data_IF_046157182712
#
_entry.id   IF_046157182712
#
_cell.length_a   1.000
_cell.length_b   1.000
_cell.length_c   1.000
_cell.angle_alpha   90.00
_cell.angle_beta   90.00
_cell.angle_gamma   90.00
#
_symmetry.space_group_name_H-M   'P 1'
#
loop_
_entity.id
_entity.type
_entity.pdbx_description
1 polymer ?
#
# COMPACT_ATOMS: atom_id res chain seq x y z
N UNK A 1 22.43 -3.53 -12.21
CA UNK A 1 22.00 -4.98 -12.33
C UNK A 1 22.19 -5.47 -13.44
N UNK A 2 23.16 -6.32 -14.57
CA UNK A 2 22.88 -6.56 -15.64
C UNK A 2 21.25 -7.48 -15.86
N UNK A 3 20.39 -7.66 -16.40
CA UNK A 3 19.53 -8.31 -16.66
C UNK A 3 19.62 -9.90 -17.34
N UNK A 4 21.10 -9.92 -17.42
CA UNK A 4 21.63 -11.47 -18.13
C UNK A 4 21.65 -12.19 -16.79
N UNK A 5 21.47 -11.70 -15.90
CA UNK A 5 22.06 -12.12 -13.97
C UNK A 5 20.60 -13.14 -13.84
N UNK A 6 19.22 -13.05 -14.55
CA UNK A 6 18.01 -13.30 -14.44
C UNK A 6 17.77 -15.07 -15.66
N UNK A 7 19.10 -14.64 -16.52
CA UNK A 7 18.65 -16.00 -17.62
C UNK A 7 18.89 -17.13 -16.92
N UNK A 8 19.38 -17.42 -15.99
CA UNK A 8 19.89 -18.94 -15.60
C UNK A 8 17.99 -19.35 -15.18
N UNK A 9 17.17 -18.69 -14.67
CA UNK A 9 16.33 -18.78 -13.44
C UNK A 9 15.04 -18.98 -15.04
N UNK A 10 15.66 -18.43 -15.89
CA UNK A 10 14.23 -18.94 -16.86
C UNK A 10 14.90 -19.53 -18.38
N UNK A 11 15.86 -19.87 -18.42
CA UNK A 11 16.62 -20.98 -19.10
C UNK A 11 15.88 -22.14 -19.75
N UNK A 12 15.33 -22.31 -21.38
CA UNK A 12 14.81 -23.47 -21.58
C UNK A 12 13.69 -23.81 -20.70
N UNK A 13 12.61 -22.91 -20.28
CA UNK A 13 11.64 -23.32 -19.38
C UNK A 13 10.47 -22.84 -20.15
N UNK A 14 9.54 -23.36 -19.86
CA UNK A 14 8.34 -23.26 -20.48
C UNK A 14 7.34 -22.18 -19.24
N UNK A 15 7.09 -20.61 -19.60
CA UNK A 15 6.89 -19.74 -18.15
C UNK A 15 5.64 -19.37 -18.89
N UNK A 16 4.23 -19.44 -17.79
CA UNK A 16 3.44 -19.25 -17.78
C UNK A 16 3.09 -17.71 -17.01
N UNK A 17 2.50 -16.81 -17.56
CA UNK A 17 2.50 -15.53 -16.82
C UNK A 17 0.73 -15.67 -16.33
N UNK A 18 0.67 -15.54 -15.16
CA UNK A 18 -0.56 -15.63 -14.57
C UNK A 18 -1.16 -14.13 -14.08
N UNK A 19 -2.29 -13.52 -15.48
CA UNK A 19 -2.55 -12.08 -15.32
C UNK A 19 -1.89 -11.10 -16.09
N UNK A 20 -2.43 -10.52 -17.04
CA UNK A 20 -1.82 -9.35 -17.83
C UNK A 20 -2.16 -8.09 -17.12
N UNK A 21 -2.21 -7.92 -16.36
CA UNK A 21 -2.19 -6.61 -15.69
C UNK A 21 -0.52 -5.56 -15.66
N UNK A 22 -0.25 -5.14 -14.52
CA UNK A 22 0.82 -4.09 -14.67
C UNK A 22 2.04 -5.39 -14.43
N UNK A 23 2.18 -5.91 -13.77
CA UNK A 23 3.55 -7.31 -13.34
C UNK A 23 3.18 -7.99 -14.62
N UNK A 24 2.35 -8.76 -14.78
CA UNK A 24 2.50 -9.50 -16.08
C UNK A 24 2.80 -8.75 -17.32
N UNK A 25 2.83 -7.87 -17.58
CA UNK A 25 3.44 -7.07 -18.70
C UNK A 25 4.87 -6.66 -18.49
N UNK A 26 5.19 -6.30 -17.19
CA UNK A 26 6.71 -6.21 -16.90
C UNK A 26 7.20 -7.50 -17.00
N UNK A 27 6.77 -8.93 -16.63
CA UNK A 27 6.61 -10.37 -16.80
C UNK A 27 7.43 -10.17 -18.34
N UNK A 28 6.31 -10.22 -18.90
CA UNK A 28 6.22 -10.35 -20.54
C UNK A 28 7.29 -10.21 -21.58
N UNK A 29 7.91 -8.37 -20.75
CA UNK A 29 8.78 -7.69 -21.44
C UNK A 29 10.43 -8.15 -20.89
N UNK A 30 10.22 -8.68 -19.78
CA UNK A 30 11.39 -9.25 -19.06
C UNK A 30 11.84 -10.52 -19.85
N UNK A 31 10.73 -11.01 -20.37
CA UNK A 31 10.81 -12.25 -20.54
C UNK A 31 11.64 -12.28 -21.93
N UNK A 32 10.88 -11.75 -23.07
CA UNK A 32 11.25 -10.95 -24.69
C UNK A 32 12.51 -10.44 -24.42
N UNK A 33 12.77 -9.75 -23.47
CA UNK A 33 14.22 -8.97 -23.35
C UNK A 33 15.46 -10.40 -23.45
N UNK A 34 15.04 -11.12 -22.16
CA UNK A 34 16.02 -12.13 -21.94
C UNK A 34 16.35 -13.45 -22.83
N UNK A 35 15.15 -13.64 -23.60
CA UNK A 35 14.71 -14.75 -25.35
C UNK A 35 15.29 -15.88 -24.91
N UNK A 36 15.35 -16.72 -23.87
CA UNK A 36 16.06 -17.97 -23.41
C UNK A 36 14.94 -18.14 -22.50
N UNK A 37 13.43 -18.28 -22.91
CA UNK A 37 12.25 -19.92 -22.16
C UNK A 37 12.35 -20.36 -23.56
N UNK A 38 11.82 -21.49 -23.61
CA UNK A 38 11.26 -22.41 -24.71
C UNK A 38 10.05 -21.95 -24.69
N UNK A 39 9.08 -21.99 -24.34
CA UNK A 39 7.81 -20.90 -24.42
C UNK A 39 7.76 -19.98 -23.31
N UNK A 40 6.59 -18.83 -23.85
CA UNK A 40 6.06 -18.04 -23.14
C UNK A 40 4.59 -17.70 -23.26
N UNK A 41 4.21 -18.31 -22.18
CA UNK A 41 1.95 -17.85 -22.50
C UNK A 41 1.68 -17.09 -21.27
N UNK A 42 0.97 -16.24 -21.84
CA UNK A 42 -0.08 -15.20 -20.89
C UNK A 42 -1.56 -16.12 -20.36
N UNK A 43 -2.06 -16.11 -18.99
CA UNK A 43 -3.02 -17.18 -18.85
C UNK A 43 -3.56 -15.94 -18.17
N UNK A 44 -4.82 -15.48 -18.37
CA UNK A 44 -6.26 -14.59 -18.54
C UNK A 44 -7.24 -14.90 -18.32
N UNK A 45 -8.21 -14.60 -17.18
CA UNK A 45 -9.87 -14.91 -17.30
C UNK A 45 -10.07 -14.09 -18.64
N UNK A 46 -9.36 -13.10 -19.01
CA UNK A 46 -10.00 -12.35 -20.24
C UNK A 46 -9.10 -12.86 -21.14
N UNK A 47 -9.54 -12.66 -22.44
CA UNK A 47 -8.85 -12.99 -23.44
C UNK A 47 -7.30 -10.89 -23.99
N UNK A 48 -6.34 -11.40 -24.27
CA UNK A 48 -5.33 -10.71 -24.13
C UNK A 48 -5.45 -10.57 -26.11
N UNK A 49 -4.76 -9.78 -26.34
CA UNK A 49 -4.28 -9.64 -27.90
C UNK A 49 -2.81 -9.65 -27.95
N UNK A 50 -2.23 -10.07 -27.90
CA UNK A 50 -0.67 -10.62 -27.73
C UNK A 50 0.04 -11.14 -28.71
N UNK A 51 1.05 -10.48 -30.09
CA UNK A 51 1.26 -11.08 -31.04
C UNK A 51 2.66 -12.20 -30.38
N UNK A 52 2.30 -13.21 -30.91
CA UNK A 52 3.24 -14.22 -30.69
C UNK A 52 4.00 -14.95 -29.55
N UNK A 53 2.62 -14.31 -28.56
CA UNK A 53 2.64 -15.23 -27.02
C UNK A 53 1.30 -16.01 -27.71
N UNK A 54 1.55 -17.20 -26.51
CA UNK A 54 0.46 -18.73 -26.29
C UNK A 54 -0.56 -17.50 -25.54
N UNK A 55 -1.49 -17.88 -26.09
CA UNK A 55 -2.72 -17.07 -25.09
C UNK A 55 -3.84 -18.70 -24.61
N UNK A 56 -3.33 -18.03 -23.35
CA UNK A 56 -4.63 -19.41 -22.20
C UNK A 56 -5.73 -18.58 -21.59
N UNK A 57 -6.94 -18.23 -22.33
CA UNK A 57 -8.23 -17.27 -21.27
C UNK A 57 -9.29 -18.67 -21.53
N UNK A 58 -10.03 -17.70 -20.40
CA UNK A 58 -11.12 -18.05 -19.90
C UNK A 58 -11.27 -18.90 -18.43
N UNK A 59 -12.53 -19.15 -17.46
CA UNK A 59 -12.44 -20.08 -16.61
C UNK A 59 -11.26 -20.96 -16.06
N UNK A 60 -11.06 -21.57 -16.69
CA UNK A 60 -10.29 -22.58 -16.95
C UNK A 60 -8.84 -22.39 -16.80
N UNK A 61 -8.55 -21.23 -17.52
CA UNK A 61 -7.07 -20.55 -17.46
C UNK A 61 -5.81 -21.56 -16.62
N UNK A 62 -6.23 -21.15 -15.28
CA UNK A 62 -5.21 -22.09 -14.52
C UNK A 62 -4.96 -23.49 -14.46
N UNK A 63 -6.17 -23.99 -15.06
CA UNK A 63 -6.01 -25.50 -15.14
C UNK A 63 -4.69 -25.98 -16.13
N UNK A 64 -5.26 -24.90 -16.89
CA UNK A 64 -4.02 -25.36 -18.24
C UNK A 64 -2.83 -24.62 -18.38
N UNK A 65 -2.57 -23.93 -17.65
CA UNK A 65 -1.07 -23.42 -17.17
C UNK A 65 -0.70 -24.20 -16.30
N UNK A 66 -0.78 -25.02 -15.04
CA UNK A 66 -0.56 -26.46 -15.02
C UNK A 66 0.86 -26.93 -15.88
N UNK A 67 0.85 -27.72 -17.02
CA UNK A 67 1.71 -28.21 -17.33
C UNK A 67 3.02 -26.97 -17.66
N UNK A 68 2.83 -25.80 -17.31
CA UNK A 68 4.09 -25.00 -17.14
C UNK A 68 5.23 -24.88 -16.10
N UNK A 69 6.35 -24.65 -16.34
CA UNK A 69 7.82 -25.21 -15.68
C UNK A 69 7.79 -24.04 -14.81
N UNK A 70 7.38 -23.10 -14.93
CA UNK A 70 6.98 -21.96 -13.83
C UNK A 70 5.93 -21.19 -14.19
N UNK A 71 5.33 -20.63 -12.89
CA UNK A 71 3.86 -19.96 -13.16
C UNK A 71 4.29 -18.49 -12.18
N UNK A 72 4.29 -17.65 -13.17
CA UNK A 72 4.72 -16.11 -13.08
C UNK A 72 3.42 -15.46 -12.98
N UNK A 73 3.41 -15.46 -11.29
CA UNK A 73 2.05 -14.84 -10.67
C UNK A 73 1.72 -13.42 -10.73
N UNK A 74 1.26 -13.02 -11.07
CA UNK A 74 0.76 -11.16 -10.44
C UNK A 74 -0.60 -11.48 -9.48
N UNK A 75 -0.20 -9.97 -8.51
CA UNK A 75 -0.83 -10.34 -7.06
C UNK A 75 -2.21 -10.53 -7.22
N UNK A 76 -2.88 -9.74 -8.06
CA UNK A 76 -4.40 -10.13 -8.35
C UNK A 76 -4.56 -11.64 -8.74
N UNK A 77 -4.18 -12.67 -9.00
CA UNK A 77 -4.61 -13.48 -9.41
C UNK A 77 -4.49 -14.92 -7.86
N UNK A 78 -5.93 -15.08 -7.36
CA UNK A 78 -6.40 -16.04 -6.63
C UNK A 78 -6.30 -17.31 -7.11
N UNK A 79 -5.76 -18.01 -6.48
CA UNK A 79 -5.07 -19.32 -6.62
C UNK A 79 -5.05 -20.84 -5.85
N UNK A 80 -5.82 -19.93 -4.45
CA UNK A 80 -5.67 -20.34 -3.08
C UNK A 80 -5.82 -22.45 -2.97
N UNK A 81 -6.98 -22.02 -3.67
CA UNK A 81 -7.96 -23.56 -4.00
C UNK A 81 -8.16 -24.45 -5.27
N UNK A 82 -6.96 -23.60 -6.22
CA UNK A 82 -7.01 -24.18 -7.58
C UNK A 82 -5.68 -24.54 -7.80
N UNK A 83 -4.50 -24.56 -7.36
CA UNK A 83 -3.50 -25.42 -7.55
C UNK A 83 -2.83 -26.28 -6.49
N UNK A 84 -2.23 -27.21 -6.99
CA UNK A 84 -1.49 -28.54 -5.78
C UNK A 84 -0.18 -27.51 -4.92
N UNK A 85 -0.03 -28.24 -3.98
CA UNK A 85 1.50 -27.40 -3.67
C UNK A 85 2.76 -28.11 -4.44
N UNK A 86 2.39 -28.82 -5.31
CA UNK A 86 3.53 -29.17 -6.25
C UNK A 86 3.56 -28.02 -7.39
N UNK A 87 2.43 -27.66 -7.59
CA UNK A 87 2.76 -26.35 -8.71
C UNK A 87 2.44 -25.25 -8.13
N UNK A 88 2.10 -24.77 -6.65
CA UNK A 88 2.09 -23.87 -5.95
C UNK A 88 3.92 -23.63 -5.79
N UNK A 89 4.40 -24.73 -5.82
CA UNK A 89 6.17 -24.77 -5.68
C UNK A 89 7.05 -24.33 -6.90
N UNK A 90 6.26 -23.84 -8.00
CA UNK A 90 6.86 -23.71 -9.11
C UNK A 90 6.46 -21.89 -9.22
N UNK A 91 5.48 -21.48 -8.49
CA UNK A 91 5.18 -20.17 -8.55
C UNK A 91 6.41 -19.13 -8.12
N UNK A 92 6.66 -18.54 -9.52
CA UNK A 92 7.50 -17.71 -9.10
C UNK A 92 6.95 -15.37 -8.82
N UNK A 93 6.60 -15.02 -7.87
CA UNK A 93 6.88 -13.60 -8.12
C UNK A 93 7.65 -12.78 -8.23
N UNK A 94 7.08 -11.42 -9.00
CA UNK A 94 8.23 -10.46 -9.05
C UNK A 94 8.99 -9.69 -7.87
N UNK A 95 8.02 -9.93 -6.63
CA UNK A 95 8.77 -9.97 -5.10
C UNK A 95 9.92 -10.97 -4.62
N UNK A 96 9.55 -11.95 -5.24
CA UNK A 96 10.50 -13.07 -4.94
C UNK A 96 11.89 -12.96 -5.69
N UNK A 97 11.65 -12.68 -6.83
CA UNK A 97 13.01 -12.22 -7.47
C UNK A 97 13.53 -10.40 -6.95
N UNK A 98 13.18 -10.19 -6.82
CA UNK A 98 14.02 -8.67 -6.21
C UNK A 98 14.57 -9.72 -4.61
N UNK A 99 13.60 -10.16 -3.72
CA UNK A 99 14.63 -10.51 -2.47
C UNK A 99 15.33 -11.58 -2.39
N UNK A 100 15.16 -12.14 -3.46
CA UNK A 100 16.74 -13.68 -4.09
C UNK A 100 17.57 -12.38 -4.27
N UNK A 101 17.65 -11.96 -5.61
CA UNK A 101 19.01 -11.06 -5.98
C UNK A 101 19.53 -9.93 -5.25
N UNK A 102 18.59 -9.39 -4.64
CA UNK A 102 19.45 -8.14 -3.37
C UNK A 102 20.15 -7.25 -4.39
N UNK A 103 19.69 -6.76 -5.71
CA UNK A 103 20.76 -6.17 -6.60
C UNK A 103 20.97 -4.74 -5.69
N UNK A 104 20.44 -4.04 -4.63
CA UNK A 104 20.69 -2.68 -4.19
C UNK A 104 20.36 -3.04 -2.58
N UNK A 105 20.43 -2.41 -1.40
CA UNK A 105 19.34 -2.39 -0.19
C UNK A 105 18.12 -2.13 -0.48
N UNK A 106 17.31 -3.25 -0.36
CA UNK A 106 15.92 -3.30 0.44
C UNK A 106 15.30 -3.01 1.17
N UNK A 107 14.82 -1.92 1.11
CA UNK A 107 13.16 -2.08 2.32
C UNK A 107 11.72 -2.14 2.25
N UNK A 108 11.60 -3.53 2.86
CA UNK A 108 10.17 -3.72 2.50
C UNK A 108 9.18 -3.58 3.71
N UNK A 109 8.46 -3.07 3.43
CA UNK A 109 7.14 -2.64 4.32
C UNK A 109 6.09 -3.10 3.95
N UNK A 110 5.45 -3.59 5.07
CA UNK A 110 3.77 -4.41 4.89
C UNK A 110 2.95 -4.50 6.40
N UNK A 111 1.78 -4.51 6.45
CA UNK A 111 0.99 -4.06 7.04
C UNK A 111 -0.50 -4.28 6.90
N UNK A 112 -1.30 -4.28 7.50
CA UNK A 112 -2.56 -4.16 7.62
C UNK A 112 -3.07 -2.41 7.06
N UNK A 113 -2.91 -1.61 7.57
CA UNK A 113 -3.14 0.01 7.13
C UNK A 113 -1.94 0.21 7.47
N UNK A 114 -1.65 1.50 6.92
CA UNK A 114 -0.27 2.78 6.82
C UNK A 114 0.72 1.98 6.32
N UNK A 115 1.14 1.16 5.51
CA UNK A 115 1.70 0.97 4.40
C UNK A 115 2.25 1.65 3.52
N UNK A 116 1.45 2.26 2.44
CA UNK A 116 1.77 3.39 1.50
C UNK A 116 2.14 5.11 1.90
N UNK A 117 1.61 5.03 3.34
CA UNK A 117 1.91 6.43 4.03
C UNK A 117 3.54 6.32 4.53
N UNK A 118 4.05 5.26 5.30
CA UNK A 118 5.74 4.69 5.50
C UNK A 118 6.42 4.53 4.60
N UNK A 119 5.92 4.01 3.43
CA UNK A 119 6.79 3.50 2.10
C UNK A 119 6.76 4.83 1.39
N UNK A 120 5.82 5.50 1.79
CA UNK A 120 6.59 7.27 0.95
C UNK A 120 7.27 7.86 1.75
N UNK A 121 6.69 8.19 3.20
CA UNK A 121 7.63 8.87 3.76
C UNK A 121 9.26 8.38 4.13
N UNK A 122 9.34 7.22 4.06
CA UNK A 122 10.86 6.80 4.11
C UNK A 122 11.14 6.57 2.75
N UNK A 123 10.74 6.80 1.61
CA UNK A 123 11.20 7.50 0.18
C UNK A 123 11.78 8.88 0.33
N UNK A 124 10.60 9.45 1.05
CA UNK A 124 10.73 10.93 1.14
C UNK A 124 12.37 11.29 2.05
N UNK A 125 12.26 10.63 2.75
CA UNK A 125 13.46 10.79 3.93
C UNK A 125 14.76 10.63 3.19
N UNK A 126 14.77 8.97 2.69
CA UNK A 126 15.75 8.54 1.77
C UNK A 126 16.46 9.90 0.94
N UNK A 127 16.00 10.06 0.13
CA UNK A 127 15.76 11.16 -1.46
C UNK A 127 16.55 12.21 -0.26
N UNK A 128 15.05 12.93 0.84
CA UNK A 128 16.27 14.26 1.84
C UNK A 128 17.47 13.90 2.18
N UNK A 129 18.35 12.64 2.32
CA UNK A 129 19.22 12.43 3.21
C UNK A 129 20.14 12.46 1.82
N UNK A 130 19.95 12.54 0.81
CA UNK A 130 20.82 11.98 -0.93
C UNK A 130 20.74 11.14 -1.27
N UNK A 131 19.86 10.07 -0.56
CA UNK A 131 20.05 8.58 -1.41
C UNK A 131 19.46 9.03 -2.35
N UNK A 132 19.95 7.71 -3.24
CA UNK A 132 19.65 7.27 -4.90
C UNK A 132 17.97 6.50 -4.30
N UNK A 133 16.85 7.03 -4.17
CA UNK A 133 16.10 6.03 -3.46
C UNK A 133 15.10 5.72 -5.01
N UNK A 134 14.65 4.78 -5.04
CA UNK A 134 13.38 4.17 -5.65
C UNK A 134 12.40 3.69 -4.78
N UNK A 135 10.93 3.93 -5.15
CA UNK A 135 10.01 3.19 -4.76
C UNK A 135 9.04 2.01 -5.53
N UNK A 136 9.08 1.27 -5.08
CA UNK A 136 8.34 0.31 -6.11
C UNK A 136 7.59 -0.77 -5.55
N UNK A 137 7.10 -1.80 -5.97
CA UNK A 137 5.92 -2.63 -5.33
C UNK A 137 4.35 -2.67 -5.17
N UNK A 138 3.98 -2.62 -4.43
CA UNK A 138 2.07 -2.44 -4.71
C UNK A 138 1.82 -0.79 -4.90
N UNK A 139 3.01 -0.25 -4.46
CA UNK A 139 3.00 1.34 -4.87
C UNK A 139 4.28 1.56 -5.62
N UNK A 140 4.29 2.94 -6.65
CA UNK A 140 5.55 3.01 -7.78
C UNK A 140 5.24 2.27 -8.67
N UNK A 141 6.19 1.87 -9.07
CA UNK A 141 6.72 0.51 -10.37
C UNK A 141 6.57 -0.53 -9.50
N UNK A 142 5.93 -1.75 -10.51
CA UNK A 142 6.48 -3.06 -10.17
C UNK A 142 8.05 -3.46 -10.27
N UNK A 143 8.02 -4.23 -9.13
CA UNK A 143 9.40 -4.73 -8.39
C UNK A 143 10.80 -4.73 -9.74
N UNK A 144 10.02 -5.64 -10.44
CA UNK A 144 10.70 -5.76 -12.06
C UNK A 144 11.11 -4.79 -12.67
N UNK A 145 10.30 -4.11 -12.98
CA UNK A 145 10.12 -2.93 -14.31
C UNK A 145 11.59 -1.78 -14.51
N UNK A 146 12.37 -1.71 -13.25
CA UNK A 146 13.00 -0.72 -12.82
C UNK A 146 15.02 -1.53 -12.44
N UNK A 147 14.62 -2.99 -12.51
CA UNK A 147 15.48 -3.54 -12.11
C UNK A 147 17.26 -3.14 -12.72
N UNK A 148 16.97 -2.54 -14.16
CA UNK A 148 18.88 -2.43 -14.50
C UNK A 148 19.40 -1.37 -13.63
N UNK A 149 18.83 -0.17 -13.16
CA UNK A 149 19.04 0.68 -12.29
C UNK A 149 18.91 0.57 -10.78
N UNK A 150 18.82 -0.90 -10.45
CA UNK A 150 18.76 -0.94 -9.25
C UNK A 150 20.65 -1.51 -8.87
N UNK A 151 21.73 -0.80 -8.07
CA UNK A 151 23.22 -1.15 -7.85
C UNK A 151 22.95 -1.36 -6.62
N UNK A 152 24.33 -1.29 -6.33
CA UNK A 152 24.50 -1.01 -4.50
C UNK A 152 24.52 0.45 -4.28
N UNK A 153 24.58 1.24 -5.07
CA UNK A 153 24.49 2.61 -4.28
C UNK A 153 23.21 3.22 -4.49
N UNK A 154 22.31 2.24 -4.79
CA UNK A 154 20.48 2.65 -4.45
C UNK A 154 19.95 1.69 -3.71
N UNK A 155 18.94 2.43 -2.98
CA UNK A 155 17.75 2.01 -1.78
C UNK A 155 16.39 1.67 -2.57
N UNK A 156 15.65 0.37 -2.48
CA UNK A 156 14.45 0.42 -2.75
C UNK A 156 13.91 0.30 -2.00
N UNK A 157 12.78 1.22 -1.85
CA UNK A 157 11.47 1.19 -1.01
C UNK A 157 10.52 0.42 -1.48
N UNK A 158 9.97 -0.95 -0.75
CA UNK A 158 9.34 -1.81 -2.02
C UNK A 158 8.23 -1.92 -0.78
N UNK A 159 6.93 -1.30 -0.45
CA UNK A 159 5.92 -2.13 -0.41
C UNK A 159 5.52 -3.06 -0.88
N UNK A 160 5.14 -4.04 -0.03
CA UNK A 160 4.66 -5.16 -0.22
C UNK A 160 3.29 -5.68 0.71
N UNK A 161 2.32 -6.51 -0.03
CA UNK A 161 0.71 -6.90 0.28
C UNK A 161 1.20 -8.10 0.66
N UNK A 162 0.09 -8.83 1.22
CA UNK A 162 0.27 -10.02 2.00
C UNK A 162 0.39 -11.13 0.60
N UNK A 163 -0.48 -11.05 -0.23
CA UNK A 163 -0.39 -11.38 -1.57
C UNK A 163 1.26 -11.69 -2.40
N UNK A 164 1.83 -10.60 -2.27
CA UNK A 164 3.02 -10.53 -2.38
C UNK A 164 4.26 -10.98 -1.36
N UNK A 165 3.33 -11.42 -0.71
CA UNK A 165 4.62 -12.24 0.52
C UNK A 165 4.17 -13.43 0.17
N UNK A 166 3.24 -14.20 0.15
CA UNK A 166 2.92 -15.83 0.13
C UNK A 166 3.72 -16.78 -0.44
N UNK A 167 4.59 -16.47 -1.00
CA UNK A 167 5.20 -17.21 -2.05
C UNK A 167 6.75 -16.51 -2.31
N UNK A 168 6.97 -16.12 -0.74
CA UNK A 168 8.41 -15.41 -1.00
C UNK A 168 9.24 -16.11 0.30
N UNK A 169 10.59 -16.57 -0.23
CA UNK A 169 11.56 -17.68 0.33
C UNK A 169 12.79 -16.72 1.28
N UNK A 170 12.44 -15.29 0.60
CA UNK A 170 13.73 -14.21 1.06
C UNK A 170 13.07 -13.40 1.39
N UNK A 171 13.70 -12.26 2.20
CA UNK A 171 13.54 -11.13 2.85
C UNK A 171 14.05 -10.04 2.45
N UNK A 172 13.80 -8.89 2.65
CA UNK A 172 13.86 -7.75 2.42
C UNK A 172 15.53 -7.94 3.85
N UNK A 173 16.76 -6.83 3.59
CA UNK A 173 17.74 -6.20 4.44
C UNK A 173 16.82 -5.52 5.29
N UNK A 174 16.01 -4.85 5.28
CA UNK A 174 15.59 -3.74 6.43
C UNK A 174 14.02 -4.42 6.21
N UNK A 175 13.17 -4.72 7.43
CA UNK A 175 11.46 -5.06 7.00
C UNK A 175 10.75 -4.68 8.13
N UNK A 176 9.91 -3.62 7.31
CA UNK A 176 8.78 -3.01 8.90
C UNK A 176 7.47 -4.08 8.36
N UNK A 177 6.96 -4.08 9.73
CA UNK A 177 5.74 -4.69 9.86
C UNK A 177 4.49 -4.16 10.82
N UNK A 178 3.72 -3.30 9.80
CA UNK A 178 3.50 -2.27 10.80
C UNK A 178 1.95 -2.85 11.67
N UNK A 179 1.23 -3.40 11.51
CA UNK A 179 0.18 -4.33 11.92
C UNK A 179 -0.64 -4.85 11.26
N UNK A 180 -1.00 -5.76 11.98
CA UNK A 180 -2.43 -6.89 11.75
C UNK A 180 -3.37 -6.62 12.12
N UNK A 181 -4.49 -6.48 11.55
CA UNK A 181 -5.97 -6.35 11.24
C UNK A 181 -6.77 -7.34 10.63
N UNK A 182 -7.98 -7.79 10.89
CA UNK A 182 -8.73 -8.65 10.18
C UNK A 182 -9.04 -8.18 8.58
N UNK A 183 -8.74 -8.49 7.76
CA UNK A 183 -8.63 -7.94 6.26
C UNK A 183 -8.50 -9.05 5.24
N UNK A 184 -8.84 -9.06 4.24
CA UNK A 184 -8.71 -9.95 2.76
C UNK A 184 -8.72 -11.42 3.39
N UNK A 185 -10.13 -11.41 3.99
CA UNK A 185 -10.57 -13.39 4.57
C UNK A 185 -11.10 -14.17 3.81
N UNK A 186 -11.46 -13.35 2.42
CA UNK A 186 -12.08 -13.92 1.22
C UNK A 186 -10.90 -14.73 0.69
N UNK A 187 -9.30 -14.71 0.32
CA UNK A 187 -8.21 -15.38 0.59
C UNK A 187 -8.15 -16.04 1.22
N UNK A 188 -7.89 -15.73 2.39
CA UNK A 188 -7.46 -15.88 3.61
C UNK A 188 -8.43 -17.23 4.33
N UNK A 189 -8.02 -18.39 4.78
CA UNK A 189 -9.08 -19.55 5.19
C UNK A 189 -9.15 -18.89 6.88
N UNK A 190 -8.01 -18.11 7.47
CA UNK A 190 -7.86 -17.62 8.91
C UNK A 190 -7.09 -16.04 8.75
N UNK A 191 -7.38 -15.56 9.79
CA UNK A 191 -5.99 -14.41 10.16
C UNK A 191 -5.24 -14.77 10.33
N UNK A 192 -4.85 -16.16 11.12
CA UNK A 192 -3.25 -16.51 11.06
C UNK A 192 -2.41 -16.80 10.07
N UNK A 193 -3.50 -17.70 8.62
CA UNK A 193 -2.73 -17.70 7.50
C UNK A 193 -2.44 -16.15 7.07
N UNK A 194 -3.24 -15.42 7.00
CA UNK A 194 -2.98 -14.27 6.66
C UNK A 194 -2.05 -13.42 7.10
N UNK A 195 -1.58 -13.39 8.67
CA UNK A 195 -0.46 -13.07 9.70
C UNK A 195 0.60 -13.82 8.83
N UNK A 196 0.90 -14.73 8.84
CA UNK A 196 1.53 -15.49 8.13
C UNK A 196 2.30 -14.90 7.23
N UNK A 197 1.60 -15.49 5.89
CA UNK A 197 2.16 -14.46 4.86
C UNK A 197 2.55 -13.28 4.65
N UNK A 198 2.12 -12.31 5.69
CA UNK A 198 2.81 -10.83 6.24
C UNK A 198 4.24 -11.25 6.73
N UNK A 199 4.36 -11.96 7.54
CA UNK A 199 5.48 -12.56 8.70
C UNK A 199 6.79 -12.93 7.35
N UNK A 200 6.55 -13.31 6.40
CA UNK A 200 7.53 -13.48 5.61
C UNK A 200 8.43 -12.57 4.83
N UNK A 201 7.78 -11.29 5.34
CA UNK A 201 8.93 -10.36 5.05
C UNK A 201 10.24 -9.73 5.78
N UNK A 202 10.20 -10.64 7.31
CA UNK A 202 11.58 -10.94 7.94
C UNK A 202 11.51 -12.35 8.13
N UNK A 203 11.06 -13.50 7.80
CA UNK A 203 11.37 -14.86 8.46
C UNK A 203 12.25 -15.33 7.67
N UNK A 204 13.28 -15.06 6.62
CA UNK A 204 14.41 -15.71 5.58
C UNK A 204 14.97 -14.39 5.99
N UNK A 205 15.41 -13.55 7.00
CA UNK A 205 16.48 -12.34 7.14
C UNK A 205 17.59 -13.11 7.68
N UNK A 206 18.69 -12.68 6.94
CA UNK A 206 20.46 -12.98 7.53
C UNK A 206 20.86 -12.58 8.60
N UNK A 207 21.92 -12.51 8.92
CA UNK A 207 22.83 -11.90 9.97
C UNK A 207 23.49 -10.54 9.24
N UNK A 208 22.71 -9.22 10.02
CA UNK A 208 22.76 -7.79 9.67
C UNK A 208 21.39 -7.49 9.21
N UNK A 209 20.70 -8.08 8.96
CA UNK A 209 19.81 -7.64 8.49
C UNK A 209 18.81 -6.87 9.25
N UNK A 210 17.95 -6.22 9.26
CA UNK A 210 17.30 -5.27 10.52
C UNK A 210 15.40 -5.72 10.08
N UNK A 211 14.93 -5.98 11.21
CA UNK A 211 13.28 -6.21 11.44
C UNK A 211 13.09 -4.92 12.60
N UNK A 212 12.08 -4.09 11.78
CA UNK A 212 11.24 -3.27 12.75
C UNK A 212 9.94 -3.35 12.78
N UNK A 213 9.30 -4.14 13.92
CA UNK A 213 8.23 -4.78 14.23
C UNK A 213 7.36 -3.98 15.33
N UNK A 214 5.91 -4.12 14.55
CA UNK A 214 5.40 -3.81 16.05
C UNK A 214 4.94 -4.79 17.10
N UNK A 215 5.48 -3.70 18.48
CA UNK A 215 5.40 -4.91 19.46
C UNK A 215 4.06 -5.47 19.47
N UNK A 216 3.02 -5.18 19.10
CA UNK A 216 1.64 -5.87 19.45
C UNK A 216 1.59 -6.83 18.55
N UNK A 217 2.39 -7.25 17.93
CA UNK A 217 2.24 -8.71 16.86
C UNK A 217 3.85 -9.29 16.84
N UNK A 218 4.42 -9.16 17.77
CA UNK A 218 5.53 -10.34 18.08
C UNK A 218 5.46 -10.94 18.43
N UNK A 219 5.23 -12.34 17.42
CA UNK A 219 5.16 -13.45 17.93
C UNK A 219 6.38 -14.00 19.06
N UNK A 220 5.41 -15.10 19.69
CA UNK A 220 6.42 -15.01 21.55
C UNK A 220 7.25 -15.45 21.25
N UNK A 221 7.73 -16.42 20.25
CA UNK A 221 9.00 -17.05 19.69
C UNK A 221 10.41 -15.77 19.53
N UNK A 222 9.79 -14.61 19.01
CA UNK A 222 11.32 -13.78 19.33
C UNK A 222 11.25 -13.33 20.31
N UNK A 223 12.57 -13.70 21.22
CA UNK A 223 13.18 -13.05 22.19
C UNK A 223 13.17 -11.14 21.90
N UNK A 224 12.81 -10.59 22.50
CA UNK A 224 13.35 -9.33 22.48
C UNK A 224 14.53 -8.71 23.53
N UNK A 225 15.16 -9.55 24.16
CA UNK A 225 15.99 -9.43 25.12
C UNK A 225 17.73 -9.10 24.62
N UNK A 226 18.04 -8.18 24.91
CA UNK A 226 19.82 -7.70 24.70
C UNK A 226 20.19 -8.89 25.44
N UNK A 227 19.74 -9.86 26.88
CA UNK A 227 20.65 -10.97 27.42
C UNK A 227 21.43 -12.23 26.49
N UNK A 228 21.33 -11.92 25.17
CA UNK A 228 21.78 -13.19 24.72
C UNK A 228 23.68 -12.95 24.45
N UNK A 229 24.11 -12.32 25.41
CA UNK A 229 25.21 -12.24 25.53
C UNK A 229 26.46 -12.97 26.29
N UNK A 230 25.36 -14.09 26.84
CA UNK A 230 26.32 -14.61 27.76
C UNK A 230 25.80 -15.76 28.33
N UNK A 231 24.61 -16.68 27.72
CA UNK A 231 24.04 -18.15 27.86
C UNK A 231 24.72 -19.33 26.78
N UNK A 232 25.73 -19.73 27.21
CA UNK A 232 26.22 -21.04 26.53
C UNK A 232 25.33 -22.38 26.01
N UNK A 233 24.06 -22.07 26.22
CA UNK A 233 23.06 -22.96 25.88
C UNK A 233 22.11 -22.67 25.00
N UNK A 234 22.17 -21.12 24.25
CA UNK A 234 21.56 -20.87 22.94
C UNK A 234 21.61 -21.43 21.64
N UNK A 235 21.83 -22.56 21.65
CA UNK A 235 22.26 -23.06 19.80
C UNK A 235 20.91 -23.75 19.22
N UNK A 236 20.14 -24.34 20.28
CA UNK A 236 19.07 -25.32 19.83
C UNK A 236 17.47 -24.61 19.78
N UNK A 237 17.20 -23.40 20.17
CA UNK A 237 16.14 -22.75 19.73
C UNK A 237 16.13 -21.29 19.04
N UNK A 238 16.34 -21.53 17.41
CA UNK A 238 15.45 -20.65 16.21
C UNK A 238 16.10 -19.27 16.09
N UNK A 239 17.25 -18.69 17.04
CA UNK A 239 17.67 -17.56 17.00
C UNK A 239 17.68 -16.82 16.13
N UNK A 240 16.52 -15.40 15.74
CA UNK A 240 16.99 -14.44 14.80
C UNK A 240 18.36 -13.67 14.59
N UNK A 241 18.43 -14.43 13.11
CA UNK A 241 20.08 -13.70 12.39
C UNK A 241 19.83 -12.66 12.41
N UNK A 242 18.85 -11.50 12.58
CA UNK A 242 18.55 -10.02 12.12
C UNK A 242 18.10 -9.30 13.45
N UNK A 243 18.88 -8.01 13.76
CA UNK A 243 18.95 -6.99 14.31
C UNK A 243 17.11 -6.79 14.39
N UNK A 244 16.44 -6.73 16.24
CA UNK A 244 15.08 -6.00 16.01
C UNK A 244 15.44 -4.86 16.52
N UNK A 245 14.17 -3.94 16.28
CA UNK A 245 13.96 -2.82 16.82
C UNK A 245 12.36 -2.76 16.67
N UNK A 246 12.00 -2.49 17.93
CA UNK A 246 10.16 -2.58 18.04
C UNK A 246 9.75 -1.15 18.25
N UNK A 247 8.91 -0.94 17.41
CA UNK A 247 7.89 0.24 17.27
C UNK A 247 6.27 -0.23 17.88
N UNK A 248 5.72 1.01 18.35
CA UNK A 248 5.05 1.48 19.11
C UNK A 248 3.96 2.20 19.02
N UNK A 249 2.68 2.30 19.64
CA UNK A 249 1.90 3.68 20.53
C UNK A 249 2.25 4.31 21.77
N UNK A 250 2.77 3.36 22.35
CA UNK A 250 3.36 2.84 23.79
C UNK A 250 4.27 2.78 24.23
N UNK A 251 4.98 2.66 25.31
CA UNK A 251 5.75 1.62 25.70
C UNK A 251 5.47 0.07 25.66
N UNK A 252 6.38 -1.07 25.90
CA UNK A 252 7.84 -0.82 26.05
C UNK A 252 8.64 -1.07 24.69
N UNK A 253 7.33 -0.18 23.16
CA UNK A 253 8.98 -0.48 22.00
C UNK A 253 9.72 0.40 22.51
N UNK A 254 10.18 0.06 21.34
CA UNK A 254 11.87 0.80 21.40
C UNK A 254 11.74 2.69 20.71
N UNK A 255 11.00 2.22 19.73
CA UNK A 255 10.51 3.65 18.98
C UNK A 255 9.00 3.59 19.43
N UNK A 256 8.27 5.05 19.72
CA UNK A 256 7.02 4.91 19.68
C UNK A 256 6.59 6.48 19.50
N UNK A 257 5.10 6.35 19.43
CA UNK A 257 4.55 8.02 19.36
C UNK A 257 3.59 8.06 20.20
N UNK A 258 3.52 8.97 21.42
CA UNK A 258 2.68 9.25 22.31
C UNK A 258 2.22 10.93 22.10
N UNK A 259 1.12 11.33 22.33
CA UNK A 259 0.39 12.60 22.35
C UNK A 259 1.13 13.30 21.88
N UNK A 260 1.85 13.07 20.06
CA UNK A 260 2.17 13.91 19.02
C UNK A 260 3.95 13.81 18.88
N UNK A 261 4.06 13.73 20.31
CA UNK A 261 5.53 13.27 20.34
C UNK A 261 6.00 12.11 19.81
N UNK A 262 7.59 11.75 19.61
CA UNK A 262 8.24 10.79 18.96
C UNK A 262 9.44 10.50 20.23
N UNK A 263 8.93 9.15 20.02
CA UNK A 263 10.51 8.64 21.18
C UNK A 263 11.02 7.89 20.15
N UNK A 264 12.44 8.08 20.67
CA UNK A 264 13.56 6.77 19.41
C UNK A 264 14.38 6.40 21.47
N UNK A 265 15.52 5.77 20.50
CA UNK A 265 15.96 4.91 21.46
C UNK A 265 17.07 5.67 22.07
N UNK A 266 17.58 6.53 21.77
CA UNK A 266 18.61 7.85 22.09
C UNK A 266 17.90 9.29 22.46
N UNK A 267 16.64 9.13 22.12
CA UNK A 267 16.35 10.64 21.81
C UNK A 267 14.48 11.16 21.97
N UNK A 268 13.85 11.78 22.61
CA UNK A 268 13.20 12.19 22.66
C UNK A 268 12.35 13.56 21.57
N UNK A 269 11.89 13.68 20.56
CA UNK A 269 11.55 15.03 19.54
C UNK A 269 9.97 15.27 20.52
N UNK A 270 9.88 16.46 20.81
CA UNK A 270 8.58 16.74 21.53
C UNK A 270 7.45 17.16 20.50
N UNK A 271 6.25 16.85 20.49
CA UNK A 271 5.08 17.16 19.76
C UNK A 271 5.09 18.36 18.96
N UNK A 272 5.42 19.64 19.45
CA UNK A 272 5.69 20.96 18.98
C UNK A 272 7.14 20.46 17.80
N UNK A 273 7.88 19.59 18.00
CA UNK A 273 8.73 19.79 16.92
C UNK A 273 8.14 18.67 15.87
N UNK A 274 7.49 18.11 15.75
CA UNK A 274 7.16 16.87 15.30
C UNK A 274 6.20 18.02 14.01
N UNK A 275 7.01 18.69 12.87
CA UNK A 275 5.97 19.65 12.11
C UNK A 275 5.71 18.59 10.57
N UNK A 276 4.33 18.09 10.53
CA UNK A 276 4.07 17.58 9.79
C UNK A 276 2.50 17.83 9.17
N UNK A 277 2.53 17.65 8.01
CA UNK A 277 0.88 18.19 7.12
C UNK A 277 0.05 17.08 7.30
N UNK A 278 0.50 15.91 7.78
CA UNK A 278 -0.02 14.84 7.77
C UNK A 278 -0.92 14.55 9.25
N UNK A 279 -2.55 14.65 9.44
CA UNK A 279 -3.45 14.34 10.60
C UNK A 279 -3.48 13.29 10.83
N UNK A 280 -3.48 13.05 11.81
CA UNK A 280 -4.28 12.05 13.31
C UNK A 280 -3.38 11.38 14.18
N UNK A 281 -3.04 10.87 15.11
CA UNK A 281 -2.54 9.98 15.74
C UNK A 281 -1.73 9.02 14.87
N UNK A 282 -2.03 7.71 14.12
CA UNK A 282 -1.59 7.35 13.15
C UNK A 282 -0.80 7.33 12.44
N UNK A 283 -0.44 8.86 11.76
CA UNK A 283 0.55 8.95 10.94
C UNK A 283 1.65 9.43 11.36
N UNK A 284 1.94 9.90 13.15
CA UNK A 284 3.43 10.20 13.75
C UNK A 284 3.77 8.49 14.05
N UNK A 285 2.58 7.91 14.09
CA UNK A 285 3.02 6.22 14.10
C UNK A 285 3.74 5.63 12.92
N UNK A 286 3.36 5.97 11.16
CA UNK A 286 4.08 5.69 10.30
C UNK A 286 5.01 6.45 10.33
N UNK A 287 5.19 7.55 10.67
CA UNK A 287 6.62 8.65 11.14
C UNK A 287 7.40 7.99 11.64
N UNK A 288 6.97 7.77 12.75
CA UNK A 288 8.22 7.15 13.35
C UNK A 288 8.88 5.51 12.68
N UNK A 289 7.59 4.91 12.41
CA UNK A 289 8.18 3.94 11.43
C UNK A 289 9.08 3.99 10.14
N UNK A 290 8.77 5.24 9.66
CA UNK A 290 9.29 5.53 8.28
C UNK A 290 11.03 6.07 8.84
N UNK A 291 10.98 6.52 9.95
CA UNK A 291 12.44 7.18 10.71
C UNK A 291 13.05 6.22 10.96
N UNK A 292 12.63 5.24 11.62
CA UNK A 292 13.52 4.05 11.83
C UNK A 292 13.88 3.21 10.72
N UNK A 293 12.67 2.89 9.72
CA UNK A 293 13.32 2.40 8.09
C UNK A 293 14.40 3.00 7.67
N UNK A 294 14.24 4.28 7.79
CA UNK A 294 15.15 5.60 7.35
C UNK A 294 16.74 5.16 7.89
N UNK A 295 16.38 5.37 9.02
CA UNK A 295 18.01 5.12 10.41
C UNK A 295 18.24 3.84 9.58
N UNK A 296 18.08 2.54 9.81
CA UNK A 296 18.44 1.47 9.61
C UNK A 296 19.11 1.27 8.38
N UNK A 297 19.18 2.25 7.39
CA UNK A 297 19.06 2.53 5.77
C UNK A 297 20.52 3.00 6.10
N UNK A 298 20.88 4.02 7.08
CA UNK A 298 21.75 4.71 7.16
C UNK A 298 21.65 6.62 6.98
N UNK A 299 19.93 6.62 7.27
CA UNK A 299 19.75 8.07 7.08
C UNK A 299 19.67 8.97 8.04
N UNK A 300 20.08 10.34 8.20
CA UNK A 300 20.26 10.98 9.41
C UNK A 300 18.55 11.60 9.42
N UNK A 301 18.24 10.94 11.06
CA UNK A 301 17.23 11.61 11.45
C UNK A 301 16.82 12.91 11.51
N UNK A 302 17.99 14.02 11.82
CA UNK A 302 17.90 15.07 11.82
C UNK A 302 17.24 15.71 10.85
N UNK A 303 17.96 15.10 9.55
CA UNK A 303 17.35 15.67 8.04
C UNK A 303 16.43 15.27 7.90
N UNK A 304 16.03 13.91 8.01
CA UNK A 304 15.00 13.58 7.91
C UNK A 304 13.52 14.34 8.45
N UNK A 305 13.66 14.32 9.81
CA UNK A 305 12.67 15.53 10.79
C UNK A 305 12.93 16.92 10.21
N UNK A 306 13.76 17.44 9.52
CA UNK A 306 13.94 18.52 8.74
C UNK A 306 13.17 19.02 7.45
N UNK A 307 13.07 17.58 6.58
CA UNK A 307 12.56 17.37 5.59
C UNK A 307 10.84 17.34 5.87
N UNK A 308 10.25 16.60 6.76
CA UNK A 308 8.64 16.25 7.14
C UNK A 308 7.82 17.32 6.81
N UNK A 309 8.11 18.67 6.97
CA UNK A 309 6.99 19.59 6.73
C UNK A 309 7.02 19.54 5.05
N UNK A 310 8.00 19.09 3.94
CA UNK A 310 7.58 19.30 2.60
C UNK A 310 6.73 18.04 2.13
N UNK A 311 6.37 17.09 2.89
CA UNK A 311 5.93 15.66 2.77
C UNK A 311 4.52 16.34 2.69
N UNK A 312 3.48 16.43 1.59
CA UNK A 312 2.11 16.43 1.51
C UNK A 312 1.63 15.10 1.62
N UNK A 313 1.71 13.80 1.99
CA UNK A 313 0.89 12.78 1.61
C UNK A 313 0.74 12.33 0.60
N UNK A 314 0.38 10.80 0.40
CA UNK A 314 -0.41 10.27 -0.67
C UNK A 314 -1.15 11.22 -1.51
N UNK A 315 -0.82 10.91 -3.00
CA UNK A 315 -1.77 11.48 -4.25
C UNK A 315 -3.49 10.55 -3.75
N UNK A 316 -4.41 11.45 -3.64
CA UNK A 316 -5.62 10.65 -3.66
C UNK A 316 -5.99 10.26 -2.20
N UNK A 317 -5.21 10.48 -1.19
CA UNK A 317 -5.86 10.17 -0.16
C UNK A 317 -5.30 11.34 1.29
N UNK A 318 -6.96 11.93 1.39
CA UNK A 318 -7.12 13.06 2.41
C UNK A 318 -6.00 14.19 1.43
N UNK A 319 -5.65 14.28 0.39
CA UNK A 319 -4.39 15.43 0.10
C UNK A 319 -5.29 17.08 -0.24
N UNK A 320 -4.79 17.73 0.49
CA UNK A 320 -5.03 19.31 0.04
C UNK A 320 -3.98 19.07 -1.48
N UNK A 321 -5.69 20.12 -2.03
CA UNK A 321 -5.32 20.24 -3.25
C UNK A 321 -5.01 21.59 -3.68
N UNK A 322 -6.08 22.20 -3.17
CA UNK A 322 -6.04 24.02 -3.13
C UNK A 322 -6.76 24.63 -2.42
N UNK A 323 -6.52 25.92 -2.25
CA UNK A 323 -7.64 26.93 -1.11
C UNK A 323 -8.52 27.91 -2.67
N UNK A 324 -9.73 27.97 -2.80
CA UNK A 324 -10.28 28.66 -3.85
C UNK A 324 -11.19 29.32 -2.82
N UNK A 325 -11.28 31.05 -3.06
CA UNK A 325 -11.91 31.84 -2.08
C UNK A 325 -12.32 31.49 -0.77
N UNK A 326 -11.19 31.31 -0.58
CA UNK A 326 -11.20 30.52 0.82
C UNK A 326 -11.63 29.19 1.84
N UNK A 327 -11.89 28.49 0.68
CA UNK A 327 -12.87 27.09 0.89
C UNK A 327 -11.17 26.13 0.49
N UNK A 328 -11.35 25.38 1.22
CA UNK A 328 -9.87 24.21 1.01
C UNK A 328 -11.04 22.78 0.40
N UNK A 329 -10.03 22.27 -0.48
CA UNK A 329 -10.43 21.32 -1.51
C UNK A 329 -9.46 20.10 -1.49
N UNK A 330 -10.10 19.27 -0.54
CA UNK A 330 -9.82 17.81 -0.21
C UNK A 330 -10.22 16.20 -1.11
N UNK A 331 -8.84 16.03 -1.93
CA UNK A 331 -8.80 14.79 -2.56
C UNK A 331 -8.75 13.58 -1.72
N UNK A 332 -9.83 12.88 -1.16
CA UNK A 332 -9.87 11.21 -0.78
C UNK A 332 -10.15 10.25 -1.71
N UNK A 333 -9.80 10.95 -3.31
CA UNK A 333 -10.44 9.84 -4.09
C UNK A 333 -10.43 8.34 -4.15
N UNK A 334 -9.78 7.59 -3.31
CA UNK A 334 -9.15 6.33 -3.02
C UNK A 334 -10.02 6.13 -1.97
N UNK A 335 -11.11 6.52 -1.06
CA UNK A 335 -12.08 6.54 -0.70
C UNK A 335 -13.50 5.63 -1.51
N UNK A 336 -13.15 4.16 -1.39
CA UNK A 336 -14.04 3.30 -2.10
C UNK A 336 -14.83 2.95 -1.11
N UNK A 337 -14.76 3.04 -0.09
CA UNK A 337 -16.02 2.10 1.13
C UNK A 337 -16.84 3.02 2.37
N UNK A 338 -17.90 2.86 2.71
CA UNK A 338 -18.10 3.67 3.87
C UNK A 338 -17.56 4.14 5.22
N UNK A 339 -17.11 3.40 5.47
CA UNK A 339 -15.95 3.59 6.95
C UNK A 339 -15.09 4.52 6.86
N UNK A 340 -14.37 4.46 5.23
CA UNK A 340 -13.10 5.49 4.43
C UNK A 340 -13.86 6.87 4.80
N UNK A 341 -15.43 6.86 4.57
CA UNK A 341 -16.26 8.14 4.09
C UNK A 341 -16.36 8.60 5.60
N UNK A 342 -16.54 7.84 6.81
CA UNK A 342 -16.60 8.34 7.69
C UNK A 342 -15.56 9.07 8.67
N UNK A 343 -13.87 7.85 8.10
CA UNK A 343 -12.89 8.50 8.78
C UNK A 343 -12.60 9.68 8.10
N UNK A 344 -12.31 9.71 6.53
CA UNK A 344 -12.32 11.19 5.94
C UNK A 344 -12.41 12.56 6.45
N UNK A 345 -14.07 12.28 7.22
CA UNK A 345 -14.45 13.96 7.92
C UNK A 345 -14.47 13.71 8.92
N UNK A 346 -14.40 12.70 9.84
CA UNK A 346 -13.79 12.96 11.13
C UNK A 346 -11.91 12.99 11.32
N UNK A 347 -11.25 13.48 10.12
CA UNK A 347 -10.32 13.50 10.39
C UNK A 347 -9.74 15.22 10.22
N UNK A 348 -10.84 15.80 10.00
CA UNK A 348 -10.90 17.26 10.38
C UNK A 348 -11.57 17.74 11.61
N UNK A 349 -11.03 18.15 12.44
CA UNK A 349 -11.82 18.54 13.59
C UNK A 349 -12.89 19.55 13.71
N UNK A 350 -12.81 20.44 13.13
CA UNK A 350 -13.58 21.44 12.70
C UNK A 350 -14.96 21.28 11.61
N UNK A 351 -14.47 19.89 10.80
CA UNK A 351 -15.57 19.23 10.03
C UNK A 351 -15.39 19.30 8.83
N UNK A 352 -16.56 19.20 7.83
CA UNK A 352 -16.61 19.60 6.19
C UNK A 352 -18.23 20.05 5.93
N UNK A 353 -17.32 21.54 5.02
CA UNK A 353 -19.22 21.80 4.67
C UNK A 353 -19.74 21.13 3.63
N UNK A 354 -19.06 20.49 2.64
CA UNK A 354 -19.30 19.23 1.52
C UNK A 354 -18.81 18.32 1.75
N UNK A 355 -19.21 17.22 1.24
CA UNK A 355 -18.53 15.63 1.02
C UNK A 355 -19.88 15.55 -0.24
N UNK A 356 -18.57 14.79 -0.75
CA UNK A 356 -18.92 14.55 -2.47
C UNK A 356 -19.39 12.99 -2.75
N UNK A 357 -20.03 12.19 -2.22
CA UNK A 357 -20.45 10.67 -2.52
C UNK A 357 -20.92 10.24 -3.90
N UNK A 358 -20.89 9.05 -3.61
CA UNK A 358 -20.72 8.30 -4.91
C UNK A 358 -20.27 7.88 -5.93
N UNK A 359 -20.35 6.73 -6.92
CA UNK A 359 -20.00 6.20 -7.66
C UNK A 359 -20.85 4.72 -8.19
N UNK A 360 -19.98 3.57 -8.71
CA UNK A 360 -20.53 2.26 -9.16
C UNK A 360 -20.87 1.54 -7.70
N UNK A 361 -22.60 1.55 -8.18
CA UNK A 361 -22.89 0.56 -7.06
C UNK A 361 -22.21 -1.24 -7.32
N UNK A 362 -22.00 -1.33 -5.89
CA UNK A 362 -21.62 -2.97 -5.74
C UNK A 362 -22.45 -3.88 -4.66
N UNK A 363 -23.60 -2.95 -4.49
CA UNK A 363 -24.43 -3.89 -3.30
C UNK A 363 -24.15 -3.95 -1.70
N UNK A 364 -22.52 -2.91 -1.38
CA UNK A 364 -22.52 -2.83 -0.65
C UNK A 364 -23.26 -1.67 1.23
N UNK A 365 -23.08 -2.66 2.25
CA UNK A 365 -23.77 -1.62 3.01
C UNK A 365 -23.65 -0.57 3.14
N UNK A 366 -24.59 0.67 3.09
CA UNK A 366 -24.00 1.97 3.55
C UNK A 366 -24.93 2.33 5.07
N UNK A 367 -25.63 1.81 5.36
CA UNK A 367 -26.14 2.02 6.91
C UNK A 367 -25.32 3.19 8.02
N UNK A 368 -24.52 2.51 8.18
CA UNK A 368 -23.39 3.11 9.14
C UNK A 368 -22.96 4.47 8.62
N UNK A 369 -23.03 5.19 7.45
CA UNK A 369 -22.40 6.09 6.38
C UNK A 369 -23.89 6.97 6.81
N UNK A 370 -24.55 6.40 6.60
CA UNK A 370 -26.22 7.21 6.21
C UNK A 370 -26.71 7.55 7.90
N UNK A 371 -25.88 7.05 8.91
CA UNK A 371 -26.51 7.61 10.39
C UNK A 371 -25.31 8.38 10.45
N UNK A 372 -24.27 8.33 10.18
CA UNK A 372 -23.37 9.36 10.17
C UNK A 372 -23.36 10.14 9.98
N UNK A 373 -24.02 10.54 8.66
CA UNK A 373 -24.40 12.11 7.93
C UNK A 373 -26.14 12.22 8.78
N UNK A 374 -26.56 11.63 9.34
CA UNK A 374 -27.47 12.02 9.95
C UNK A 374 -27.75 12.65 11.27
N UNK A 375 -26.41 12.68 11.75
CA UNK A 375 -25.50 13.85 13.46
C UNK A 375 -25.93 15.06 12.49
N UNK A 376 -25.94 15.25 11.39
CA UNK A 376 -25.46 16.80 10.75
C UNK A 376 -24.20 16.64 10.57
N UNK A 377 -23.06 16.04 11.47
CA UNK A 377 -21.73 16.73 11.16
C UNK A 377 -21.32 17.13 9.66
N UNK A 378 -22.07 16.73 8.81
CA UNK A 378 -21.43 17.43 7.15
C UNK A 378 -23.20 18.14 6.67
N UNK A 379 -22.70 19.21 6.68
CA UNK A 379 -24.17 20.02 6.21
C UNK A 379 -24.64 19.98 5.04
N UNK A 380 -24.16 19.95 3.77
CA UNK A 380 -23.99 19.47 2.38
C UNK A 380 -23.62 18.14 2.12
N UNK A 381 -24.27 17.22 1.10
CA UNK A 381 -23.79 16.19 1.06
C UNK A 381 -24.28 15.77 -0.74
N UNK A 382 -23.51 16.46 -1.02
CA UNK A 382 -23.50 16.20 -2.71
C UNK A 382 -23.68 14.42 -3.34
N UNK A 383 -24.02 14.11 -4.05
CA UNK A 383 -24.62 12.94 -4.40
C UNK A 383 -24.27 12.59 -5.41
N UNK A 384 -23.41 12.24 -6.17
CA UNK A 384 -23.09 11.34 -7.75
C UNK A 384 -24.13 10.23 -8.00
N UNK A 385 -23.98 9.66 -9.37
CA UNK A 385 -25.22 8.86 -9.92
C UNK A 385 -24.81 7.04 -8.66
N UNK A 386 -25.56 6.32 -9.34
CA UNK A 386 -25.46 5.38 -8.68
C UNK A 386 -25.30 4.63 -6.89
N UNK A 387 -24.66 4.81 -6.13
CA UNK A 387 -24.43 4.75 -5.00
C UNK A 387 -24.80 5.85 -4.06
N UNK A 388 -24.12 7.00 -4.91
CA UNK A 388 -24.31 8.26 -4.01
C UNK A 388 -26.12 8.70 -3.90
N UNK A 389 -26.74 8.39 -5.03
CA UNK A 389 -28.39 8.32 -5.13
C UNK A 389 -29.12 7.49 -3.93
N UNK A 390 -28.55 6.37 -4.09
CA UNK A 390 -28.85 5.46 -2.56
C UNK A 390 -28.58 5.67 -1.15
N UNK A 391 -27.24 6.07 -1.20
CA UNK A 391 -26.83 7.13 0.22
C UNK A 391 -27.53 8.08 0.74
N UNK A 392 -28.32 8.73 -0.69
CA UNK A 392 -29.17 10.30 -0.15
C UNK A 392 -30.07 9.76 -0.04
N UNK A 393 -31.09 8.40 -0.12
CA UNK A 393 -32.50 7.93 0.12
C UNK A 393 -32.09 7.61 1.04
N UNK A 394 -31.20 7.12 2.21
CA UNK A 394 -30.76 6.74 3.55
C UNK A 394 -30.95 8.01 4.28
N UNK A 395 -30.25 9.11 3.67
CA UNK A 395 -30.59 10.26 4.70
C UNK A 395 -31.72 10.88 5.04
N UNK A 396 -32.26 11.01 6.25
CA UNK A 396 -33.50 11.15 7.21
C UNK A 396 -33.62 12.40 7.69
N UNK A 397 -31.96 12.83 7.83
CA UNK A 397 -32.27 14.23 9.25
C UNK A 397 -32.49 15.35 8.29
N UNK A 398 -33.25 16.48 8.64
CA UNK A 398 -33.41 17.09 7.76
C UNK A 398 -32.59 18.45 8.17
N UNK A 399 -31.26 18.32 8.74
CA UNK A 399 -30.16 18.91 9.17
C UNK A 399 -29.39 18.99 7.58
N UNK A 400 -29.18 18.32 7.06
CA UNK A 400 -28.57 17.58 5.78
C UNK A 400 -28.81 18.25 4.75
N UNK A 401 -28.80 19.09 3.99
CA UNK A 401 -28.84 19.43 2.62
C UNK A 401 -28.62 18.34 1.89
N UNK A 402 -29.45 18.02 0.84
CA UNK A 402 -28.88 16.58 -0.03
C UNK A 402 -28.94 16.86 -1.62
N UNK A 403 -28.00 17.02 -2.21
CA UNK A 403 -28.24 17.66 -3.95
C UNK A 403 -27.45 16.54 -4.41
N UNK A 404 -27.98 15.99 -5.28
CA UNK A 404 -27.93 14.99 -6.68
C UNK A 404 -27.56 15.76 -7.60
N UNK A 405 -26.13 14.97 -8.26
CA UNK A 405 -25.70 15.95 -9.40
C UNK A 405 -25.40 14.76 -10.77
N UNK A 406 -25.66 14.78 -11.95
CA UNK A 406 -25.08 14.15 -13.04
C UNK A 406 -23.75 13.61 -13.23
N UNK A 407 -22.62 14.43 -12.76
CA UNK A 407 -21.22 14.18 -12.60
C UNK A 407 -20.45 14.70 -12.15
N UNK A 408 -18.90 14.67 -12.12
CA UNK A 408 -18.01 15.09 -10.59
C UNK A 408 -17.74 16.98 -10.95
N UNK A 409 -17.81 16.93 -12.20
CA UNK A 409 -18.03 18.88 -12.67
C UNK A 409 -19.20 19.40 -11.96
N UNK A 410 -20.01 19.16 -12.35
CA UNK A 410 -21.45 19.65 -11.75
C UNK A 410 -21.26 19.33 -10.29
N UNK A 411 -20.60 18.35 -9.77
CA UNK A 411 -20.73 18.13 -8.03
C UNK A 411 -19.55 19.39 -7.67
N UNK A 412 -18.40 19.46 -8.11
CA UNK A 412 -17.48 20.66 -7.94
C UNK A 412 -17.54 21.90 -8.21
N UNK A 413 -18.46 22.14 -8.73
CA UNK A 413 -19.39 23.94 -9.13
C UNK A 413 -20.67 24.06 -7.97
N UNK A 414 -21.30 22.82 -7.78
CA UNK A 414 -22.46 23.17 -6.44
C UNK A 414 -21.41 23.15 -5.63
N UNK A 415 -20.33 22.10 -5.07
CA UNK A 415 -19.95 22.08 -3.80
C UNK A 415 -19.27 23.74 -3.67
N UNK A 416 -18.51 24.28 -4.63
CA UNK A 416 -17.92 25.99 -4.96
C UNK A 416 -19.00 26.93 -4.12
N UNK A 417 -20.58 26.45 -4.60
CA UNK A 417 -21.28 27.80 -3.94
C UNK A 417 -21.84 27.45 -2.91
N UNK A 418 -21.39 26.43 -2.37
CA UNK A 418 -22.35 25.69 -0.81
C UNK A 418 -21.10 25.98 0.19
N UNK A 419 -20.06 25.61 -0.07
CA UNK A 419 -18.95 25.48 0.69
C UNK A 419 -18.14 26.50 1.09
N UNK A 420 -17.50 27.31 2.58
CA UNK A 420 -17.42 28.04 3.15
C UNK A 420 -15.84 27.84 3.67
N UNK A 421 -15.39 26.63 3.95
CA UNK A 421 -14.20 26.16 4.65
C UNK A 421 -13.65 25.28 3.70
N UNK A 422 -14.58 24.07 3.34
CA UNK A 422 -13.97 22.61 3.00
C UNK A 422 -14.85 22.14 2.36
N UNK A 423 -14.20 21.29 1.08
CA UNK A 423 -15.36 20.12 0.32
C UNK A 423 -14.33 18.90 0.18
N UNK A 424 -14.94 18.02 0.69
CA UNK A 424 -13.98 16.40 0.59
C UNK A 424 -14.78 16.05 -0.36
N UNK A 425 -13.59 15.19 -1.65
CA UNK A 425 -14.07 14.17 -2.43
C UNK A 425 -13.74 12.67 -1.38
N UNK A 426 -14.50 12.27 -1.39
CA UNK A 426 -14.54 10.77 -0.78
C UNK A 426 -15.99 9.98 -1.38
N UNK A 427 -15.34 9.41 -2.28
CA UNK A 427 -16.88 8.93 -2.87
C UNK A 427 -17.72 7.88 -2.43
N UNK A 428 -16.89 6.92 -1.12
CA UNK A 428 -17.53 5.79 -0.52
C UNK A 428 -17.53 4.53 -0.99
N UNK A 429 -17.48 4.51 -2.65
CA UNK A 429 -17.48 3.77 -3.32
C UNK A 429 -16.68 3.66 -4.54
N UNK A 430 -16.75 2.60 -5.29
CA UNK A 430 -15.79 2.12 -6.87
C UNK A 430 -15.62 3.12 -7.79
N UNK A 431 -14.76 3.73 -8.92
CA UNK A 431 -14.69 4.42 -9.34
C UNK A 431 -15.22 4.28 -11.04
N UNK A 432 -15.06 2.38 -11.11
CA UNK A 432 -15.22 1.64 -12.26
C UNK A 432 -16.73 2.30 -12.77
N UNK A 433 -16.75 2.32 -13.88
CA UNK A 433 -17.70 2.21 -15.24
C UNK A 433 -17.96 3.79 -15.26
N UNK A 434 -17.60 4.53 -14.67
CA UNK A 434 -17.24 6.50 -14.74
C UNK A 434 -16.11 6.58 -15.08
N UNK A 435 -14.94 5.66 -14.57
CA UNK A 435 -13.15 6.12 -14.91
C UNK A 435 -12.46 4.60 -14.53
N UNK A 436 -11.32 4.42 -14.83
CA UNK A 436 -10.23 3.62 -15.59
C UNK A 436 -10.47 3.00 -13.88
N UNK A 437 -9.77 3.98 -12.95
CA UNK A 437 -9.22 3.67 -11.50
C UNK A 437 -9.51 4.77 -10.36
N UNK A 438 -9.23 5.09 -9.56
CA UNK A 438 -9.54 6.29 -8.72
C UNK A 438 -8.70 7.54 -8.83
N UNK A 439 -7.70 6.97 -9.40
CA UNK A 439 -6.52 7.71 -9.90
C UNK A 439 -6.72 8.58 -10.56
N UNK A 440 -7.66 8.16 -11.74
CA UNK A 440 -7.83 9.08 -13.02
C UNK A 440 -9.39 10.35 -12.46
N UNK A 441 -10.26 9.48 -11.27
CA UNK A 441 -11.24 10.26 -10.29
C UNK A 441 -10.31 11.42 -10.00
N UNK A 442 -9.64 11.09 -9.22
CA UNK A 442 -8.29 12.17 -8.58
C UNK A 442 -8.11 13.06 -9.41
N UNK A 443 -7.57 13.06 -10.00
CA UNK A 443 -6.92 13.48 -11.41
C UNK A 443 -8.07 14.41 -12.29
N UNK A 444 -8.94 13.93 -12.33
CA UNK A 444 -10.01 15.24 -12.46
C UNK A 444 -10.67 15.72 -11.30
N UNK A 445 -10.89 15.06 -10.40
CA UNK A 445 -11.13 16.48 -9.37
C UNK A 445 -10.46 17.64 -9.01
N UNK A 446 -8.79 17.33 -9.41
CA UNK A 446 -7.80 18.64 -8.83
C UNK A 446 -7.97 19.55 -10.82
N UNK A 447 -8.00 18.85 -11.76
CA UNK A 447 -8.34 19.58 -12.92
C UNK A 447 -9.50 20.80 -12.27
N UNK A 448 -11.04 20.11 -11.95
CA UNK A 448 -12.11 20.77 -12.09
C UNK A 448 -11.95 21.87 -10.52
N UNK A 449 -10.98 21.61 -9.53
CA UNK A 449 -10.63 22.90 -8.61
C UNK A 449 -9.93 23.69 -9.40
N UNK A 450 -9.25 23.18 -9.94
CA UNK A 450 -8.08 24.32 -10.68
C UNK A 450 -8.91 25.33 -11.51
N UNK A 451 -10.12 24.80 -12.41
CA UNK A 451 -10.59 25.34 -13.43
C UNK A 451 -11.63 26.51 -12.50
N UNK A 452 -11.93 26.47 -11.23
CA UNK A 452 -12.62 27.20 -10.28
C UNK A 452 -11.86 28.92 -10.16
N UNK A 453 -10.39 28.40 -10.26
CA UNK A 453 -9.77 30.16 -10.20
C UNK A 453 -10.05 31.38 -10.90
#
# INVERSE_FOLDING_TARGET
>A
MNINELRPLFEGKRCAILGYGREGKVWLSLLKRLDCCAEIAVADMKPQDIPEVTGIYGEDYLERAKGYDLLLQSPGVIIKDKLTDEEKSRILTQTEVLLRLRPCKIIGITGTKGKSTTSSLTYHFLNACGFRTMLIGNIGVPPLERIEEMNPDTVAVCEMSCHQLEFVHHSPEIAVLLNIFPEHLDHYVSLEAYANAKRNIYRFQQSGDVSILNIDIIPDDICTNAECGNAPACSNSGYRKSRLITIGCERPAMAFSENGAIFLPDREIPAGEVRTQLRGKHNVYNITAALMAANAAGADIDRCLASLPDFRGLEHRLEYVDTINGVEYINDSICTIPEAAIAAVKAFPDGADCVILGGMERNIPYEKLADFLNTGYVQNVILLPDSGYRIGDMITSPLVNKVRVSDLAEAVRTASQLAKRRVILCPAAASYGFYKNFEERGSHFKKLVAELR
#
